data_IF_587806898877
#
_entry.id   IF_587806898877
#
_cell.length_a   1.000
_cell.length_b   1.000
_cell.length_c   1.000
_cell.angle_alpha   90.00
_cell.angle_beta   90.00
_cell.angle_gamma   90.00
#
_symmetry.space_group_name_H-M   'P 1'
#
loop_
_entity.id
_entity.type
_entity.pdbx_description
1 polymer ?
#
# COMPACT_ATOMS: atom_id res chain seq x y z
N UNK A 1 -43.05 2.67 -33.66
CA UNK A 1 -42.49 3.80 -32.03
C UNK A 1 -41.00 2.85 -31.64
N UNK A 2 -40.05 3.30 -31.61
CA UNK A 2 -39.04 2.69 -31.28
C UNK A 2 -38.60 3.71 -29.95
N UNK A 3 -38.64 2.56 -28.61
CA UNK A 3 -38.48 3.22 -27.34
C UNK A 3 -36.88 3.38 -27.53
N UNK A 4 -36.41 4.89 -27.11
CA UNK A 4 -35.21 4.99 -26.73
C UNK A 4 -34.81 5.22 -25.74
N UNK A 5 -33.32 3.91 -25.16
CA UNK A 5 -33.74 3.48 -23.82
C UNK A 5 -32.53 4.68 -23.36
N UNK A 6 -32.55 5.58 -22.43
CA UNK A 6 -31.71 6.40 -22.12
C UNK A 6 -30.42 5.81 -21.50
N UNK A 7 -29.31 5.75 -21.93
CA UNK A 7 -27.79 5.66 -21.40
C UNK A 7 -27.99 5.91 -19.86
N UNK A 8 -28.10 5.16 -19.49
CA UNK A 8 -27.68 5.33 -17.59
C UNK A 8 -26.40 6.10 -17.87
N UNK A 9 -26.37 7.24 -17.33
CA UNK A 9 -24.79 7.93 -16.94
C UNK A 9 -24.51 8.21 -15.87
N UNK A 10 -23.61 7.46 -15.65
CA UNK A 10 -23.01 7.40 -14.04
C UNK A 10 -21.80 6.79 -13.72
N UNK A 11 -21.19 6.94 -12.50
CA UNK A 11 -19.96 6.44 -12.37
C UNK A 11 -20.22 5.18 -11.18
N UNK A 12 -19.82 4.25 -11.78
CA UNK A 12 -19.68 2.50 -10.95
C UNK A 12 -19.00 2.97 -10.17
N UNK A 13 -18.52 3.07 -8.50
CA UNK A 13 -17.95 2.97 -7.67
C UNK A 13 -18.35 2.41 -6.32
N UNK A 14 -17.23 1.40 -5.61
CA UNK A 14 -16.83 0.85 -4.81
C UNK A 14 -16.81 1.74 -3.40
N UNK A 15 -17.80 2.16 -2.47
CA UNK A 15 -18.13 2.62 -1.39
C UNK A 15 -17.71 1.81 0.06
N UNK A 16 -17.02 2.49 1.24
CA UNK A 16 -17.12 1.75 2.15
C UNK A 16 -17.04 2.62 3.39
N UNK A 17 -17.36 2.01 4.40
CA UNK A 17 -16.84 2.68 6.03
C UNK A 17 -15.30 3.53 6.34
N UNK A 18 -15.51 4.98 6.28
CA UNK A 18 -14.16 6.10 6.17
C UNK A 18 -13.22 5.49 5.28
N UNK A 19 -14.10 5.70 4.19
CA UNK A 19 -13.36 5.63 2.46
C UNK A 19 -12.47 6.98 2.62
N UNK A 20 -12.50 7.68 2.53
CA UNK A 20 -12.19 9.05 2.86
C UNK A 20 -11.22 9.69 3.71
N UNK A 21 -10.76 8.37 4.88
CA UNK A 21 -9.90 8.33 6.10
C UNK A 21 -8.74 8.05 5.82
N UNK A 22 -7.47 7.68 6.16
CA UNK A 22 -6.14 6.76 6.50
C UNK A 22 -6.20 5.93 7.83
N UNK A 23 -5.36 4.99 7.32
CA UNK A 23 -5.40 4.10 8.36
C UNK A 23 -3.53 4.19 8.90
N UNK A 24 -3.28 4.87 10.03
CA UNK A 24 -2.00 4.53 10.49
C UNK A 24 -1.82 3.36 11.91
N UNK A 25 -0.58 3.46 11.95
CA UNK A 25 -0.36 1.87 13.29
C UNK A 25 0.18 2.70 14.36
N UNK A 26 -0.99 2.48 15.44
CA UNK A 26 -0.75 2.48 16.75
C UNK A 26 0.07 2.21 17.65
N UNK A 27 0.19 1.07 17.42
CA UNK A 27 0.75 0.11 18.25
C UNK A 27 1.51 -1.09 17.30
N UNK A 28 3.04 -1.13 16.89
CA UNK A 28 3.56 -1.78 16.01
C UNK A 28 3.37 -3.59 16.37
N UNK A 29 3.81 -3.51 17.83
CA UNK A 29 3.49 -4.69 18.47
C UNK A 29 2.16 -5.43 18.47
N UNK A 30 1.53 -5.08 18.62
CA UNK A 30 -0.06 -5.22 18.16
C UNK A 30 -1.31 -5.24 17.26
N UNK A 31 -0.38 -4.99 16.27
CA UNK A 31 -0.84 -4.54 15.04
C UNK A 31 -2.56 -3.88 14.99
N UNK A 32 -2.47 -2.76 16.02
CA UNK A 32 -3.61 -2.22 16.08
C UNK A 32 -3.59 -0.77 15.01
N UNK A 33 -4.62 -0.20 14.35
CA UNK A 33 -4.97 0.66 13.42
C UNK A 33 -5.89 1.84 13.85
N UNK A 34 -5.44 3.03 13.68
CA UNK A 34 -6.08 4.11 13.98
C UNK A 34 -6.52 4.69 13.05
N UNK A 35 -8.08 5.03 12.72
CA UNK A 35 -8.74 6.12 11.53
C UNK A 35 -7.94 7.64 11.90
N UNK A 36 -7.37 8.07 11.05
CA UNK A 36 -6.91 9.40 11.02
C UNK A 36 -7.15 10.18 9.34
N UNK A 37 -7.47 11.51 9.22
CA UNK A 37 -7.73 12.65 8.42
C UNK A 37 -6.18 11.90 7.08
N UNK A 38 -6.77 12.20 5.97
CA UNK A 38 -5.50 12.23 4.74
C UNK A 38 -4.33 13.34 5.23
N UNK A 39 -4.70 14.49 5.59
CA UNK A 39 -4.07 15.47 5.71
C UNK A 39 -3.35 15.74 7.44
N UNK A 40 -3.60 14.34 8.04
CA UNK A 40 -2.63 14.36 9.33
C UNK A 40 -1.65 14.33 9.15
N UNK A 41 -0.81 15.17 9.83
CA UNK A 41 1.25 15.33 9.70
C UNK A 41 1.48 14.00 9.72
N UNK A 42 1.16 12.99 10.55
CA UNK A 42 1.35 11.93 10.77
C UNK A 42 1.42 10.90 9.60
N UNK A 43 0.49 11.24 8.63
CA UNK A 43 0.25 10.43 7.36
C UNK A 43 1.79 10.71 6.08
N UNK A 44 2.40 12.45 6.47
CA UNK A 44 3.04 12.32 5.58
C UNK A 44 5.14 12.01 6.43
N UNK A 45 4.63 11.60 7.73
CA UNK A 45 6.14 11.21 7.99
C UNK A 45 7.26 10.69 7.59
N UNK A 46 7.99 11.11 7.16
CA UNK A 46 8.92 10.55 6.63
C UNK A 46 9.85 9.85 7.44
N UNK A 47 10.04 8.34 7.44
CA UNK A 47 11.20 7.50 8.45
C UNK A 47 12.43 7.35 7.81
N UNK A 48 13.38 7.76 8.55
CA UNK A 48 14.79 6.99 8.42
C UNK A 48 14.66 5.92 7.92
N UNK A 49 15.47 5.46 7.07
CA UNK A 49 16.07 4.22 7.13
C UNK A 49 17.27 3.96 8.07
N UNK A 50 17.12 2.80 9.35
CA UNK A 50 18.57 2.59 9.95
C UNK A 50 19.44 1.46 9.61
N UNK A 51 20.71 1.77 8.65
CA UNK A 51 21.00 0.55 8.43
C UNK A 51 21.80 -0.46 9.66
N UNK A 52 21.14 -2.12 9.03
CA UNK A 52 21.30 -2.84 10.36
C UNK A 52 21.89 -3.94 10.24
N UNK A 53 22.14 -4.70 8.67
CA UNK A 53 23.36 -5.46 8.61
C UNK A 53 23.27 -5.25 7.22
N UNK A 54 24.26 -5.76 6.40
CA UNK A 54 25.03 -5.66 4.80
C UNK A 54 25.47 -7.02 4.38
N UNK A 55 24.53 -7.66 3.38
CA UNK A 55 25.31 -8.75 2.97
C UNK A 55 25.83 -8.42 1.67
N UNK A 56 26.96 -9.52 1.35
CA UNK A 56 27.86 -10.00 -0.16
C UNK A 56 28.77 -8.62 -0.54
N UNK A 57 29.59 -9.14 -1.46
CA UNK A 57 30.29 -8.04 -1.92
C UNK A 57 29.51 -6.94 -2.59
N UNK A 58 28.37 -6.76 -3.25
CA UNK A 58 27.87 -5.70 -4.39
C UNK A 58 26.40 -5.44 -3.07
N UNK A 59 26.93 -5.17 -2.38
CA UNK A 59 25.50 -5.10 -0.86
C UNK A 59 24.50 -3.70 -1.56
N UNK A 60 24.92 -3.04 -2.77
CA UNK A 60 24.36 -1.65 -3.11
C UNK A 60 23.04 -1.85 -3.79
N UNK A 61 22.95 -3.00 -4.74
CA UNK A 61 22.03 -3.70 -5.40
C UNK A 61 20.44 -3.93 -5.22
N UNK A 62 20.62 -4.78 -3.56
CA UNK A 62 19.45 -5.12 -3.35
C UNK A 62 19.06 -4.42 -2.00
N UNK A 63 17.92 -4.00 -1.53
CA UNK A 63 17.39 -3.59 -0.44
C UNK A 63 16.20 -4.55 0.51
N UNK A 64 16.60 -5.13 1.74
CA UNK A 64 15.63 -5.59 2.27
C UNK A 64 15.32 -4.57 3.54
N UNK A 65 13.46 -4.39 3.91
CA UNK A 65 13.09 -2.80 4.62
C UNK A 65 12.15 -3.94 5.34
N UNK A 66 12.70 -3.91 7.01
CA UNK A 66 12.22 -4.48 7.85
C UNK A 66 10.97 -3.70 8.28
N UNK A 67 9.52 -3.25 8.25
CA UNK A 67 9.17 -2.35 8.89
C UNK A 67 7.22 -2.66 8.14
N UNK A 68 6.54 -1.68 8.72
CA UNK A 68 5.24 -1.30 8.03
C UNK A 68 5.76 -0.87 6.67
N UNK A 69 4.78 -1.72 5.74
CA UNK A 69 4.67 -1.26 3.90
C UNK A 69 4.73 0.34 3.86
N UNK A 70 3.57 0.50 4.15
CA UNK A 70 3.23 1.90 3.67
C UNK A 70 4.21 2.73 4.58
N UNK A 71 4.89 2.64 5.31
CA UNK A 71 6.11 4.12 5.77
C UNK A 71 7.36 3.38 4.94
N UNK A 72 7.79 2.18 4.58
CA UNK A 72 8.67 1.80 3.39
C UNK A 72 8.30 2.58 2.12
N UNK A 73 7.13 2.54 1.80
CA UNK A 73 6.87 2.88 0.70
C UNK A 73 6.88 4.47 0.31
N UNK A 74 6.63 5.25 1.52
CA UNK A 74 6.70 6.35 1.38
C UNK A 74 7.94 6.67 1.98
N UNK A 75 9.15 6.15 2.44
CA UNK A 75 10.31 6.62 2.55
C UNK A 75 11.02 6.77 1.48
N UNK A 76 11.15 5.46 0.65
CA UNK A 76 11.42 5.62 -0.60
C UNK A 76 10.77 6.57 -1.41
N UNK A 77 9.48 6.82 -1.71
CA UNK A 77 9.28 8.02 -2.72
C UNK A 77 9.57 9.24 -2.35
N UNK A 78 10.24 9.75 -0.88
CA UNK A 78 10.53 11.16 -0.19
C UNK A 78 11.75 11.52 0.14
N UNK A 79 12.41 10.44 -0.21
CA UNK A 79 13.88 10.30 1.00
C UNK A 79 14.97 11.21 -0.37
N UNK A 80 15.59 11.98 -0.86
CA UNK A 80 16.03 12.36 -2.26
C UNK A 80 16.76 10.81 -2.52
N UNK A 81 17.73 10.58 -2.15
CA UNK A 81 18.65 9.19 -2.69
C UNK A 81 17.71 8.18 -2.85
N UNK A 82 16.80 7.61 -2.35
CA UNK A 82 15.67 6.65 -2.59
C UNK A 82 14.99 6.79 -3.89
N UNK A 83 14.35 7.99 -3.96
CA UNK A 83 13.39 9.08 -4.58
C UNK A 83 14.04 8.88 -5.83
N UNK A 84 15.67 9.20 -6.16
CA UNK A 84 16.31 9.14 -7.84
C UNK A 84 16.32 8.30 -8.57
N UNK A 85 16.43 6.79 -7.08
CA UNK A 85 16.79 5.33 -7.80
C UNK A 85 15.31 4.70 -7.99
N UNK A 86 13.90 4.79 -7.42
CA UNK A 86 13.01 4.21 -7.23
C UNK A 86 11.93 4.67 -7.80
N UNK A 87 11.42 6.04 -8.01
CA UNK A 87 10.08 6.51 -8.11
C UNK A 87 10.28 7.02 -9.58
N UNK A 88 9.32 6.57 -10.20
CA UNK A 88 9.22 6.15 -11.72
C UNK A 88 10.26 5.08 -12.53
N UNK A 89 10.72 3.73 -11.92
CA UNK A 89 11.76 3.09 -11.94
C UNK A 89 11.89 2.06 -12.04
N UNK A 90 10.55 1.23 -10.58
CA UNK A 90 10.27 -0.15 -10.57
C UNK A 90 9.48 -0.06 -11.90
N UNK A 91 10.39 -1.92 -12.41
CA UNK A 91 9.68 -2.34 -13.69
C UNK A 91 8.20 -3.30 -13.32
N UNK A 92 8.22 -4.29 -11.86
CA UNK A 92 7.70 -4.67 -11.30
C UNK A 92 7.53 -4.58 -10.03
N UNK A 93 6.31 -4.57 -9.21
CA UNK A 93 5.76 -5.01 -8.03
C UNK A 93 4.92 -6.08 -8.14
N UNK A 94 5.07 -6.60 -7.03
CA UNK A 94 4.57 -7.94 -6.65
C UNK A 94 4.04 -7.86 -5.45
N UNK A 95 3.08 -8.53 -5.00
CA UNK A 95 2.37 -8.17 -3.24
C UNK A 95 1.23 -9.24 -3.55
N UNK A 96 1.65 -9.89 -2.24
CA UNK A 96 0.69 -11.39 -1.97
C UNK A 96 0.01 -10.74 -0.46
N UNK A 97 -0.58 -9.71 -0.37
CA UNK A 97 -1.40 -8.96 0.99
C UNK A 97 -2.71 -10.32 1.71
N UNK A 98 -2.61 -10.17 2.37
CA UNK A 98 -3.47 -11.62 3.23
C UNK A 98 -5.08 -11.20 2.75
N UNK A 99 -5.87 -12.17 2.02
CA UNK A 99 -6.89 -12.41 1.60
C UNK A 99 -7.73 -12.08 2.04
N UNK A 100 -8.22 -12.03 3.70
CA UNK A 100 -9.24 -11.41 4.18
C UNK A 100 -10.03 -12.49 4.03
N UNK A 101 -10.14 -13.64 3.76
CA UNK A 101 -10.63 -15.19 3.64
C UNK A 101 -11.54 -15.13 5.41
N UNK A 102 -11.26 -15.00 6.38
CA UNK A 102 -11.56 -15.25 7.61
C UNK A 102 -10.66 -16.55 8.37
N UNK A 103 -9.81 -17.07 7.42
CA UNK A 103 -9.24 -18.16 7.59
C UNK A 103 -7.81 -17.69 9.11
N UNK A 104 -7.71 -18.34 9.82
CA UNK A 104 -6.64 -18.17 11.13
C UNK A 104 -5.67 -18.61 10.07
N UNK A 105 -4.58 -17.59 9.63
CA UNK A 105 -2.82 -17.96 9.44
C UNK A 105 -2.24 -17.52 10.67
N UNK A 106 -1.47 -18.48 10.70
CA UNK A 106 -0.48 -17.87 12.38
C UNK A 106 0.41 -16.74 12.03
N UNK A 107 0.33 -15.74 11.18
CA UNK A 107 0.94 -14.41 11.00
C UNK A 107 0.81 -13.34 11.07
N UNK A 108 -0.44 -13.57 10.38
CA UNK A 108 -1.44 -11.90 10.60
C UNK A 108 -3.12 -12.58 10.86
N UNK A 109 -3.70 -11.10 11.08
CA UNK A 109 -4.86 -11.05 11.20
C UNK A 109 -5.70 -10.79 10.25
N UNK A 110 -6.25 -12.16 9.71
CA UNK A 110 -7.27 -12.36 8.51
C UNK A 110 -8.69 -11.92 8.77
N UNK A 111 -8.93 -11.38 9.55
CA UNK A 111 -10.11 -10.95 9.81
C UNK A 111 -10.51 -9.77 10.12
N UNK A 112 -9.92 -8.87 9.17
CA UNK A 112 -9.95 -7.58 9.04
C UNK A 112 -10.99 -6.89 8.71
N UNK A 113 -11.71 -5.83 9.18
CA UNK A 113 -13.37 -5.87 8.52
C UNK A 113 -12.84 -5.41 7.07
N UNK A 114 -13.61 -5.22 6.20
CA UNK A 114 -13.52 -5.09 4.88
C UNK A 114 -13.20 -3.25 4.38
N UNK A 115 -13.85 -2.89 5.23
CA UNK A 115 -13.33 -0.64 5.03
C UNK A 115 -11.98 -1.08 5.62
N UNK A 116 -11.03 -1.77 6.45
CA UNK A 116 -9.63 -1.80 6.93
C UNK A 116 -9.20 -2.15 5.63
N UNK A 117 -9.80 -3.43 5.30
CA UNK A 117 -8.87 -3.90 4.53
C UNK A 117 -8.73 -3.04 3.53
N UNK A 118 -9.66 -2.48 2.59
CA UNK A 118 -9.75 -2.21 1.35
C UNK A 118 -8.59 -0.49 1.64
N UNK A 119 -8.61 -0.26 2.55
CA UNK A 119 -7.99 1.27 3.41
C UNK A 119 -6.31 1.17 3.14
N UNK A 120 -6.21 -0.42 3.65
CA UNK A 120 -5.25 -0.49 3.62
C UNK A 120 -4.19 -0.75 2.24
N UNK A 121 -4.74 -1.50 1.29
CA UNK A 121 -5.03 -1.60 -0.12
C UNK A 121 -4.72 -0.66 -0.44
N UNK A 122 -5.32 -0.07 -0.68
CA UNK A 122 -5.87 1.49 -1.78
C UNK A 122 -4.11 2.34 -1.16
N UNK A 123 -4.07 2.47 0.36
CA UNK A 123 -3.07 3.42 0.55
C UNK A 123 -1.54 3.13 -0.13
N UNK A 124 -1.26 1.82 0.49
CA UNK A 124 -0.40 0.96 -0.14
C UNK A 124 0.13 0.56 -1.74
N UNK A 125 -1.32 0.64 -2.04
CA UNK A 125 -1.07 0.35 -4.02
C UNK A 125 -1.07 1.80 -4.54
N UNK A 126 -2.04 3.19 -4.35
CA UNK A 126 -1.33 4.08 -4.24
C UNK A 126 0.07 4.67 -4.25
N UNK A 127 0.58 4.75 -2.87
CA UNK A 127 2.17 5.13 -2.98
C UNK A 127 2.88 4.06 -3.77
N UNK A 128 2.65 2.40 -3.86
CA UNK A 128 3.57 1.49 -4.72
C UNK A 128 3.64 2.15 -6.36
N UNK A 129 2.11 2.59 -6.72
CA UNK A 129 2.10 3.11 -8.29
C UNK A 129 2.98 4.24 -8.45
N UNK A 130 3.27 5.30 -7.18
CA UNK A 130 4.30 6.00 -7.29
C UNK A 130 5.65 5.70 -7.86
N UNK A 131 6.16 4.26 -7.61
CA UNK A 131 7.18 4.03 -8.04
C UNK A 131 7.25 3.63 -9.09
N UNK A 132 6.43 2.86 -9.67
CA UNK A 132 6.23 2.55 -10.56
C UNK A 132 6.82 2.97 -12.09
N UNK A 133 7.93 2.43 -13.04
CA UNK A 133 7.61 2.98 -14.07
C UNK A 133 6.76 2.89 -15.05
N UNK A 134 6.89 3.82 -16.15
CA UNK A 134 5.47 4.16 -17.25
C UNK A 134 4.92 2.99 -17.82
N UNK A 135 6.23 1.76 -17.81
CA UNK A 135 6.38 0.93 -18.66
C UNK A 135 5.96 -0.53 -17.81
N UNK A 136 5.67 0.17 -16.63
CA UNK A 136 5.89 -1.41 -15.32
C UNK A 136 4.39 -1.86 -15.03
N UNK A 137 4.63 -3.21 -13.69
CA UNK A 137 3.12 -3.55 -13.69
C UNK A 137 3.34 -4.23 -12.62
N UNK A 138 2.26 -3.86 -11.86
CA UNK A 138 1.69 -4.60 -10.40
C UNK A 138 0.73 -5.65 -10.92
N UNK A 139 1.42 -6.40 -9.84
CA UNK A 139 0.67 -7.87 -9.84
C UNK A 139 0.24 -8.00 -8.18
N UNK A 140 -1.00 -8.34 -8.01
CA UNK A 140 -1.51 -9.05 -6.80
C UNK A 140 -2.22 -10.31 -6.66
N UNK A 141 -1.88 -10.74 -6.07
CA UNK A 141 -1.93 -11.72 -6.07
C UNK A 141 -3.08 -12.32 -4.55
N UNK A 142 -4.45 -12.54 -5.18
CA UNK A 142 -5.39 -12.66 -4.33
C UNK A 142 -6.36 -14.26 -4.34
N UNK A 143 -6.60 -14.61 -3.25
CA UNK A 143 -7.77 -16.19 -3.37
C UNK A 143 -9.07 -15.81 -3.73
N UNK A 144 -9.29 -16.42 -4.60
CA UNK A 144 -10.86 -16.49 -5.21
C UNK A 144 -11.51 -17.38 -4.32
#
# INVERSE_FOLDING_TARGET
MTQNGSKLSGKLELNWVNKNKTLIVKDYGKGQYEWVNQNDYRVSEVRLFKEIEKFGKNSSDNLIICGDSLNALTSLSKIPEYRKKYVNKVKLIYIDPPFNTGQMFTNYDDQLEHSVWLTMMRDRVLKAYELLSDDGSLWVHLKI
#
